data_IF_176718386016
#
_entry.id   IF_176718386016
#
_cell.length_a   1.000
_cell.length_b   1.000
_cell.length_c   1.000
_cell.angle_alpha   90.00
_cell.angle_beta   90.00
_cell.angle_gamma   90.00
#
_symmetry.space_group_name_H-M   'P 1'
#
loop_
_entity.id
_entity.type
_entity.pdbx_description
1 polymer ?
#
# COMPACT_ATOMS: atom_id res chain seq x y z
N UNK A 1 -34.11 2.50 -0.04
CA UNK A 1 -32.61 2.83 1.13
C UNK A 1 -31.48 1.84 0.68
N UNK A 2 -30.16 2.76 0.35
CA UNK A 2 -29.39 2.17 -0.68
C UNK A 2 -28.77 1.74 0.31
N UNK A 3 -28.35 0.15 0.44
CA UNK A 3 -27.41 -0.15 1.17
C UNK A 3 -26.49 0.57 1.27
N UNK A 4 -25.57 0.96 2.43
CA UNK A 4 -24.38 1.78 2.23
C UNK A 4 -23.45 0.80 2.25
N UNK A 5 -23.06 0.13 0.91
CA UNK A 5 -21.45 -0.52 0.71
C UNK A 5 -21.04 -0.46 2.07
N UNK A 6 -20.35 -1.29 2.76
CA UNK A 6 -19.01 -0.83 3.39
C UNK A 6 -17.50 -0.34 2.85
N UNK A 7 -16.63 0.88 3.12
CA UNK A 7 -15.79 0.99 2.05
C UNK A 7 -14.51 0.02 2.09
N UNK A 8 -14.74 -1.28 2.44
CA UNK A 8 -14.02 -2.69 2.30
C UNK A 8 -14.43 -3.12 1.18
N UNK A 9 -15.61 -3.25 0.21
CA UNK A 9 -15.74 -3.59 -1.15
C UNK A 9 -14.59 -2.95 -2.02
N UNK A 10 -13.87 -2.48 -1.85
CA UNK A 10 -13.31 -1.97 -3.27
C UNK A 10 -12.24 -1.79 -3.68
N UNK A 11 -11.17 -2.83 -2.98
CA UNK A 11 -9.73 -2.57 -3.60
C UNK A 11 -9.71 -3.63 -4.34
N UNK A 12 -8.91 -3.61 -5.67
CA UNK A 12 -8.90 -4.82 -6.15
C UNK A 12 -7.99 -5.76 -5.60
N UNK A 13 -8.92 -7.15 -6.05
CA UNK A 13 -7.46 -8.35 -5.22
C UNK A 13 -6.22 -8.37 -5.87
N UNK A 14 -5.13 -9.43 -5.52
CA UNK A 14 -4.08 -9.42 -5.95
C UNK A 14 -4.24 -9.89 -7.04
N UNK A 15 -5.07 -11.32 -7.48
CA UNK A 15 -5.32 -11.66 -8.77
C UNK A 15 -5.68 -10.92 -9.76
N UNK A 16 -6.60 -9.64 -9.39
CA UNK A 16 -7.28 -9.05 -9.98
C UNK A 16 -6.23 -8.04 -10.21
N UNK A 17 -5.87 -7.49 -9.89
CA UNK A 17 -4.36 -6.21 -10.07
C UNK A 17 -3.14 -7.09 -11.15
N UNK A 18 -2.90 -8.59 -10.95
CA UNK A 18 -2.16 -9.31 -11.94
C UNK A 18 -2.82 -9.05 -13.35
N UNK A 19 -4.08 -9.37 -13.26
CA UNK A 19 -4.60 -9.36 -14.78
C UNK A 19 -4.45 -8.26 -15.33
N UNK A 20 -4.97 -7.17 -14.35
CA UNK A 20 -4.82 -5.27 -15.24
C UNK A 20 -3.24 -5.23 -15.47
N UNK A 21 -2.25 -5.33 -14.60
CA UNK A 21 -0.80 -5.21 -15.13
C UNK A 21 -0.28 -6.37 -16.97
N UNK A 22 -0.98 -7.64 -16.46
CA UNK A 22 -0.69 -8.10 -17.77
C UNK A 22 -1.60 -7.81 -19.32
N UNK A 23 -2.51 -7.43 -18.94
CA UNK A 23 -3.82 -6.84 -19.56
C UNK A 23 -3.20 -5.08 -20.63
N UNK A 24 -2.35 -4.54 -19.58
CA UNK A 24 -1.74 -3.39 -20.22
C UNK A 24 -0.08 -3.76 -20.93
N UNK A 25 0.23 -5.03 -20.94
CA UNK A 25 1.75 -5.96 -21.28
C UNK A 25 2.70 -5.07 -20.16
N UNK A 26 2.82 -4.46 -18.92
CA UNK A 26 3.22 -4.36 -17.73
C UNK A 26 3.94 -6.04 -17.34
N UNK A 27 5.17 -6.26 -17.96
CA UNK A 27 5.47 -7.29 -17.47
C UNK A 27 7.04 -7.34 -16.33
N UNK A 28 6.77 -6.26 -15.93
CA UNK A 28 7.87 -5.68 -14.89
C UNK A 28 8.03 -6.04 -13.41
N UNK A 29 7.09 -5.25 -13.25
CA UNK A 29 5.89 -4.93 -12.13
C UNK A 29 4.99 -6.02 -11.77
N UNK A 30 5.44 -6.14 -10.00
CA UNK A 30 3.89 -6.73 -9.48
C UNK A 30 3.09 -6.30 -8.79
N UNK A 31 2.38 -6.67 -8.85
CA UNK A 31 0.83 -6.27 -7.85
C UNK A 31 1.21 -5.99 -6.75
N UNK A 32 1.60 -6.69 -5.86
CA UNK A 32 2.50 -6.00 -4.52
C UNK A 32 3.28 -4.97 -4.73
N UNK A 33 4.42 -4.64 -5.44
CA UNK A 33 5.21 -3.68 -5.74
C UNK A 33 4.32 -2.40 -6.02
N UNK A 34 3.43 -2.43 -7.02
CA UNK A 34 2.59 -1.15 -7.39
C UNK A 34 1.51 -1.03 -6.18
N UNK A 35 1.34 -1.36 -5.36
CA UNK A 35 0.29 -1.60 -4.05
C UNK A 35 1.59 -0.88 -3.15
N UNK A 36 2.36 -0.99 -2.89
CA UNK A 36 3.26 -0.79 -1.69
C UNK A 36 3.99 0.28 -2.24
N UNK A 37 4.05 0.51 -3.70
CA UNK A 37 4.66 1.58 -4.07
C UNK A 37 3.48 3.63 -3.93
N UNK A 38 2.25 2.57 -4.32
CA UNK A 38 1.06 4.17 -3.69
C UNK A 38 1.33 3.80 -2.28
N UNK A 39 1.47 3.06 -1.37
CA UNK A 39 1.23 3.18 -0.29
C UNK A 39 2.48 3.91 0.61
N UNK A 40 3.82 3.78 -0.40
CA UNK A 40 4.79 4.65 -0.15
C UNK A 40 4.69 5.90 0.09
N UNK A 41 3.67 6.73 -1.42
CA UNK A 41 3.80 8.22 -1.83
C UNK A 41 2.93 8.47 -0.77
N UNK A 42 1.43 7.89 -0.42
CA UNK A 42 0.59 8.75 0.60
C UNK A 42 1.22 8.40 2.04
N UNK A 43 2.39 7.76 2.29
CA UNK A 43 2.41 7.44 3.65
C UNK A 43 3.37 9.07 3.91
N UNK A 44 4.47 9.22 2.47
CA UNK A 44 5.33 10.23 2.44
C UNK A 44 4.75 11.83 2.14
N UNK A 45 2.43 11.62 2.72
CA UNK A 45 1.97 12.38 2.86
C UNK A 45 1.01 13.57 1.74
N UNK A 46 1.92 12.15 0.14
CA UNK A 46 1.13 12.58 -1.29
C UNK A 46 -0.18 12.69 -1.25
N UNK A 47 -1.02 13.62 -2.21
CA UNK A 47 -2.42 13.11 -2.44
C UNK A 47 -2.53 13.35 -3.90
N UNK A 48 -3.09 12.46 -4.33
CA UNK A 48 -3.02 12.44 -5.75
C UNK A 48 -4.83 12.87 -6.00
N UNK A 49 -5.10 13.65 -7.54
CA UNK A 49 -6.31 13.32 -8.26
C UNK A 49 -6.35 11.64 -8.84
N UNK A 50 -7.03 11.23 -8.83
CA UNK A 50 -7.20 10.14 -9.92
C UNK A 50 -6.27 10.06 -11.59
N UNK A 51 -6.37 11.36 -11.70
CA UNK A 51 -6.07 11.60 -13.73
C UNK A 51 -4.09 11.36 -13.11
N UNK A 52 -3.86 11.99 -12.19
CA UNK A 52 -2.34 12.48 -11.85
C UNK A 52 -1.66 10.69 -11.29
N UNK A 53 -2.63 10.59 -10.57
CA UNK A 53 -2.21 8.89 -9.86
C UNK A 53 -2.54 7.99 -11.03
N UNK A 54 -3.52 8.35 -12.38
CA UNK A 54 -3.21 7.18 -13.14
C UNK A 54 -2.03 7.49 -14.43
N UNK A 55 -1.79 8.54 -14.50
CA UNK A 55 -0.48 9.19 -15.02
C UNK A 55 0.56 8.46 -14.38
N UNK A 56 1.05 8.91 -13.30
CA UNK A 56 1.94 8.30 -12.76
C UNK A 56 1.84 6.67 -12.08
N UNK A 57 1.17 6.02 -11.84
CA UNK A 57 1.11 4.64 -11.98
C UNK A 57 1.63 3.65 -13.36
N UNK A 58 0.87 4.57 -14.81
CA UNK A 58 1.46 4.49 -16.24
C UNK A 58 2.98 4.48 -16.38
N UNK A 59 3.58 5.71 -15.74
CA UNK A 59 4.80 5.94 -16.04
C UNK A 59 5.74 5.33 -15.06
N UNK A 60 5.32 4.28 -13.85
CA UNK A 60 6.09 3.14 -13.13
C UNK A 60 6.14 1.80 -13.86
N UNK A 61 4.81 1.35 -14.44
CA UNK A 61 4.68 0.13 -15.38
C UNK A 61 4.96 -0.04 -16.40
N UNK A 62 5.72 1.22 -16.87
CA UNK A 62 6.16 1.38 -18.40
C UNK A 62 4.85 1.26 -19.16
N UNK A 63 3.77 2.09 -18.91
CA UNK A 63 2.09 2.13 -19.77
C UNK A 63 2.41 3.71 -19.53
N UNK A 64 1.88 4.18 -21.37
CA UNK A 64 2.09 4.99 -21.78
C UNK A 64 0.50 5.55 -21.80
N UNK A 65 0.39 4.93 -21.87
CA UNK A 65 -1.81 4.91 -22.04
C UNK A 65 -2.86 3.70 -21.91
N UNK A 66 -3.43 3.71 -20.64
CA UNK A 66 -3.79 2.92 -20.40
C UNK A 66 -4.75 2.43 -21.49
N UNK A 67 -4.55 1.27 -22.07
CA UNK A 67 -5.49 0.65 -23.31
C UNK A 67 -7.26 0.28 -22.92
N UNK A 68 -6.69 -0.05 -21.93
CA UNK A 68 -8.37 -0.51 -21.18
C UNK A 68 -9.05 0.10 -20.16
N UNK A 69 -10.25 0.24 -20.00
CA UNK A 69 -10.91 1.72 -19.26
C UNK A 69 -11.23 0.41 -18.10
N UNK A 70 -11.36 -0.52 -17.96
CA UNK A 70 -11.00 -1.53 -16.95
C UNK A 70 -10.07 -1.23 -15.71
N UNK A 71 -8.97 -1.37 -16.53
CA UNK A 71 -7.64 -0.93 -16.20
C UNK A 71 -7.49 0.39 -15.17
N UNK A 72 -7.65 1.36 -15.46
CA UNK A 72 -8.30 2.45 -15.21
C UNK A 72 -8.93 2.56 -13.84
N UNK A 73 -10.38 2.27 -13.57
CA UNK A 73 -11.20 1.86 -13.08
C UNK A 73 -10.69 1.24 -11.86
N UNK A 74 -9.66 0.22 -11.84
CA UNK A 74 -9.43 -0.96 -11.29
C UNK A 74 -8.45 -0.15 -10.26
N UNK A 75 -7.32 0.74 -11.09
CA UNK A 75 -6.05 1.04 -10.37
C UNK A 75 -6.70 2.59 -9.54
N UNK A 76 -7.57 3.03 -10.00
CA UNK A 76 -8.46 4.45 -9.49
C UNK A 76 -8.54 3.60 -7.64
N UNK A 77 -9.81 1.97 -8.11
CA UNK A 77 -10.49 1.55 -6.97
C UNK A 77 -9.89 1.30 -5.96
N UNK A 78 -8.10 0.88 -6.31
CA UNK A 78 -7.23 0.92 -5.64
C UNK A 78 -6.34 2.12 -5.01
N UNK A 79 -6.66 3.16 -5.88
CA UNK A 79 -6.10 4.06 -5.11
C UNK A 79 -7.22 4.84 -4.05
N UNK A 80 -8.82 4.78 -3.91
CA UNK A 80 -9.12 5.12 -2.79
C UNK A 80 -9.59 4.65 -2.12
N UNK A 81 -9.19 3.24 -1.89
CA UNK A 81 -9.42 1.90 -1.16
C UNK A 81 -8.26 1.60 -0.05
N UNK A 82 -6.95 2.27 -0.37
CA UNK A 82 -5.59 2.16 -0.36
C UNK A 82 -5.66 3.73 1.22
N UNK A 83 -6.25 4.63 0.07
CA UNK A 83 -6.25 6.15 0.84
C UNK A 83 -7.68 6.20 2.25
N UNK A 84 -8.35 4.94 2.10
CA UNK A 84 -9.49 4.96 3.09
C UNK A 84 -9.28 4.19 3.85
N UNK A 85 -8.36 3.14 3.76
CA UNK A 85 -7.61 2.12 4.36
C UNK A 85 -6.26 2.80 5.59
N UNK A 86 -5.64 3.67 5.23
CA UNK A 86 -4.51 3.78 6.00
C UNK A 86 -5.10 5.35 6.75
N UNK A 87 -6.45 6.19 6.19
CA UNK A 87 -7.05 7.08 6.92
C UNK A 87 -8.11 7.09 7.82
N UNK A 88 -8.27 5.60 8.20
CA UNK A 88 -9.76 5.57 8.98
C UNK A 88 -8.94 3.85 9.66
N UNK A 89 -8.41 4.24 11.13
CA UNK A 89 -7.52 2.53 11.63
C UNK A 89 -9.09 1.59 11.72
N UNK A 90 -10.57 2.02 11.54
CA UNK A 90 -11.43 0.80 11.96
C UNK A 90 -11.31 -0.14 10.67
N UNK A 91 -10.69 0.39 9.41
CA UNK A 91 -10.80 -0.30 8.20
C UNK A 91 -9.54 -1.15 8.21
N UNK A 92 -8.74 -1.46 8.97
CA UNK A 92 -7.91 -2.30 9.28
C UNK A 92 -6.53 -2.18 7.58
N UNK A 93 -6.00 -1.64 7.46
CA UNK A 93 -5.03 -1.80 6.32
C UNK A 93 -4.12 -3.02 6.33
N UNK A 94 -4.47 -3.43 4.54
CA UNK A 94 -4.23 -5.15 4.42
C UNK A 94 -2.72 -4.66 3.15
N UNK A 95 -1.89 -5.88 3.27
CA UNK A 95 -0.64 -5.53 2.50
C UNK A 95 -1.80 -6.39 1.19
N UNK A 96 -1.45 -5.82 -0.15
CA UNK A 96 -1.90 -6.58 -1.22
C UNK A 96 -0.85 -7.72 -1.59
N UNK A 97 -1.42 -8.98 -0.87
CA UNK A 97 0.18 -9.84 -1.30
C UNK A 97 -0.99 -11.40 -1.81
N UNK A 98 -0.01 -11.88 -2.81
CA UNK A 98 -0.72 -13.10 -2.91
C UNK A 98 -1.09 -14.18 -1.77
N UNK A 99 -2.38 -15.21 -1.76
CA UNK A 99 -2.80 -15.78 -1.07
C UNK A 99 -1.63 -17.09 -0.45
N UNK A 100 -2.12 -17.90 -0.25
CA UNK A 100 -1.66 -19.42 0.41
C UNK A 100 -1.56 -20.52 -0.42
N UNK A 101 -2.09 -20.20 -1.88
CA UNK A 101 -2.10 -20.94 -3.70
C UNK A 101 -0.59 -20.67 -4.07
N UNK A 102 0.20 -19.85 -3.43
CA UNK A 102 1.79 -19.57 -3.76
C UNK A 102 2.16 -20.10 -2.89
N UNK A 103 3.95 -20.53 -3.73
CA UNK A 103 4.34 -21.33 -2.48
C UNK A 103 4.77 -20.30 -1.48
N UNK A 104 5.59 -20.43 -0.52
CA UNK A 104 6.58 -19.64 0.57
C UNK A 104 7.53 -19.11 0.30
N UNK A 105 8.39 -19.50 -1.00
CA UNK A 105 8.87 -18.34 -1.32
C UNK A 105 8.49 -17.21 -2.68
N UNK A 106 7.53 -17.51 -3.13
CA UNK A 106 7.05 -16.45 -3.99
C UNK A 106 6.11 -15.56 -3.36
N UNK A 107 5.30 -15.99 -2.21
CA UNK A 107 4.96 -15.15 -1.14
C UNK A 107 5.86 -13.98 -0.53
N UNK A 108 7.05 -14.63 0.03
CA UNK A 108 8.09 -13.71 0.52
C UNK A 108 8.72 -12.40 -0.19
N UNK A 109 8.68 -13.30 -1.67
CA UNK A 109 9.14 -12.20 -2.99
C UNK A 109 8.56 -11.50 -3.22
N UNK A 110 6.98 -11.55 -2.93
CA UNK A 110 6.16 -10.79 -3.29
C UNK A 110 6.28 -9.67 -1.89
N UNK A 111 6.13 -10.19 -0.55
CA UNK A 111 6.55 -9.53 0.27
C UNK A 111 7.79 -8.11 0.07
N UNK A 112 8.61 -9.18 -0.13
CA UNK A 112 10.07 -8.46 -0.65
C UNK A 112 9.46 -6.92 -1.70
N UNK A 113 8.97 -7.61 -2.23
CA UNK A 113 8.39 -6.78 -3.89
C UNK A 113 7.57 -5.24 -3.42
N UNK A 114 6.86 -5.67 -2.35
CA UNK A 114 6.17 -4.52 -1.80
C UNK A 114 6.58 -3.75 -0.96
N UNK A 115 7.61 -4.46 -0.14
CA UNK A 115 8.81 -3.72 0.59
C UNK A 115 9.38 -2.60 -0.41
N UNK A 116 9.86 -3.30 -1.14
CA UNK A 116 10.56 -2.35 -2.59
C UNK A 116 9.99 -1.13 -3.23
N UNK A 117 8.59 -1.67 -3.60
CA UNK A 117 7.52 -0.61 -4.17
C UNK A 117 7.41 0.60 -2.62
N UNK A 118 7.07 0.29 -1.45
CA UNK A 118 6.74 1.45 -0.59
C UNK A 118 8.35 2.42 -0.50
N UNK A 119 9.51 2.20 -0.04
CA UNK A 119 10.30 2.59 0.21
C UNK A 119 10.70 3.85 -1.16
N UNK A 120 10.62 3.05 -2.61
CA UNK A 120 10.33 3.85 -3.99
C UNK A 120 9.63 4.95 -3.46
N UNK A 121 8.37 4.76 -3.67
CA UNK A 121 7.45 5.26 -3.14
C UNK A 121 7.23 6.65 -2.11
N UNK A 122 7.91 6.83 -1.13
CA UNK A 122 8.58 7.06 0.07
C UNK A 122 9.30 7.78 -0.36
N UNK A 123 10.38 7.52 -1.15
CA UNK A 123 11.38 8.70 -1.22
C UNK A 123 11.28 9.14 -2.41
N UNK A 124 10.35 8.79 -3.16
CA UNK A 124 10.11 9.79 -4.57
C UNK A 124 9.14 11.32 -4.62
N UNK A 125 8.63 10.49 -3.35
CA UNK A 125 7.52 12.02 -3.24
C UNK A 125 8.75 13.13 -2.86
N UNK A 126 9.98 12.55 -2.30
CA UNK A 126 10.79 13.78 -2.16
C UNK A 126 10.68 14.67 -0.92
N UNK A 127 9.55 14.72 -0.11
CA UNK A 127 8.52 15.59 1.01
C UNK A 127 9.78 15.38 2.27
N UNK A 128 10.62 14.80 2.62
CA UNK A 128 10.90 14.55 3.63
C UNK A 128 13.13 14.01 3.27
N UNK A 129 13.96 14.19 4.41
CA UNK A 129 15.16 14.54 3.88
C UNK A 129 15.56 13.74 5.72
N UNK A 130 16.54 12.94 5.95
CA UNK A 130 17.18 11.92 7.09
C UNK A 130 17.21 13.26 7.86
N UNK A 131 17.08 14.30 8.12
CA UNK A 131 17.11 15.27 9.28
C UNK A 131 15.33 14.85 9.79
N UNK A 132 14.46 14.92 8.42
CA UNK A 132 13.11 14.98 9.15
C UNK A 132 12.82 13.72 9.63
N UNK A 133 13.64 12.81 9.59
CA UNK A 133 13.00 11.36 10.60
C UNK A 133 13.10 10.99 11.96
N UNK A 134 13.00 10.45 12.51
CA UNK A 134 12.89 9.93 13.32
C UNK A 134 13.75 8.88 13.66
N UNK A 135 14.19 8.37 14.67
CA UNK A 135 15.58 7.37 14.73
C UNK A 135 14.44 5.84 14.28
N UNK A 136 13.37 6.20 15.12
CA UNK A 136 12.25 5.30 14.77
C UNK A 136 11.78 4.75 13.47
N UNK A 137 12.08 5.78 12.50
CA UNK A 137 11.41 5.99 11.71
C UNK A 137 12.22 5.35 10.65
N UNK A 138 13.29 5.64 11.20
CA UNK A 138 14.67 5.29 10.16
C UNK A 138 14.95 3.87 10.42
N UNK A 139 14.86 3.62 11.35
CA UNK A 139 15.04 1.67 12.06
C UNK A 139 13.70 1.09 10.92
N UNK A 140 12.80 1.72 10.63
CA UNK A 140 11.12 1.36 10.08
C UNK A 140 11.87 1.27 8.38
N UNK A 141 12.22 1.63 8.09
CA UNK A 141 12.29 2.31 6.60
C UNK A 141 13.45 1.24 6.52
N UNK A 142 15.08 1.39 7.48
CA UNK A 142 16.06 0.26 7.08
C UNK A 142 15.15 -0.75 7.27
N UNK A 143 14.62 -1.20 8.39
CA UNK A 143 14.23 -2.94 8.12
C UNK A 143 13.65 -3.41 7.06
N UNK A 144 12.45 -2.78 6.52
CA UNK A 144 11.82 -2.83 5.45
C UNK A 144 12.88 -2.98 4.00
N UNK A 145 14.04 -2.36 4.13
CA UNK A 145 14.77 -2.52 3.03
C UNK A 145 15.36 -3.99 3.14
N UNK A 146 16.04 -4.46 4.49
CA UNK A 146 16.08 -6.05 4.33
C UNK A 146 15.54 -6.63 4.37
N UNK A 147 14.27 -6.58 4.57
CA UNK A 147 12.98 -7.32 4.09
C UNK A 147 13.06 -7.61 2.74
N UNK A 148 13.02 -6.28 1.61
CA UNK A 148 13.06 -6.14 0.53
C UNK A 148 14.17 -7.18 -0.44
N UNK A 149 15.50 -7.75 0.30
CA UNK A 149 16.56 -8.87 -0.04
C UNK A 149 16.31 -9.95 0.44
N UNK A 150 15.00 -10.20 1.31
CA UNK A 150 14.75 -11.79 1.69
C UNK A 150 14.80 -12.79 0.59
N UNK A 151 15.89 -14.18 0.81
CA UNK A 151 15.66 -15.20 -0.13
C UNK A 151 15.33 -16.22 0.66
N UNK A 152 13.82 -16.68 0.62
CA UNK A 152 14.14 -17.59 1.03
C UNK A 152 14.04 -19.06 0.41
N UNK A 153 15.09 -20.04 0.88
CA UNK A 153 15.43 -21.42 0.53
C UNK A 153 14.02 -22.32 0.25
N UNK A 154 13.56 -22.50 -1.21
CA UNK A 154 12.50 -23.62 -1.12
C UNK A 154 11.73 -24.68 -0.35
N UNK A 155 12.63 -24.83 0.87
CA UNK A 155 11.78 -25.77 1.99
C UNK A 155 11.18 -25.63 2.56
N UNK A 156 9.76 -25.85 2.67
CA UNK A 156 8.41 -25.08 3.37
C UNK A 156 8.56 -26.24 4.51
N UNK A 157 9.10 -25.46 5.82
CA UNK A 157 8.43 -25.18 7.32
C UNK A 157 7.58 -24.86 7.93
N UNK A 158 6.87 -25.15 8.60
CA UNK A 158 6.35 -24.66 9.55
C UNK A 158 6.69 -23.45 10.15
N UNK A 159 7.87 -23.76 10.66
CA UNK A 159 9.04 -22.50 11.43
C UNK A 159 8.88 -21.36 10.54
N UNK A 160 8.52 -21.41 9.04
CA UNK A 160 9.22 -20.32 8.15
C UNK A 160 7.65 -19.49 7.65
N UNK A 161 6.42 -20.28 7.91
CA UNK A 161 5.33 -19.72 7.70
C UNK A 161 4.75 -18.76 8.64
N UNK A 162 5.67 -19.46 10.08
CA UNK A 162 5.39 -17.82 11.02
C UNK A 162 5.78 -17.10 10.87
N UNK A 163 7.31 -17.39 10.52
CA UNK A 163 7.93 -15.67 10.18
C UNK A 163 7.92 -15.30 9.58
N UNK A 164 6.88 -15.92 8.05
CA UNK A 164 6.87 -14.50 7.24
C UNK A 164 5.19 -14.19 7.13
N UNK A 165 4.11 -14.52 8.39
CA UNK A 165 3.20 -13.97 8.80
C UNK A 165 3.93 -12.90 9.88
N UNK A 166 4.73 -12.95 11.16
CA UNK A 166 5.17 -12.15 11.44
C UNK A 166 5.68 -10.60 10.66
N UNK A 167 6.53 -11.10 9.99
CA UNK A 167 7.04 -10.25 9.05
C UNK A 167 6.18 -9.35 8.37
N UNK A 168 4.75 -9.84 7.41
CA UNK A 168 3.90 -9.12 6.79
C UNK A 168 3.11 -7.93 8.20
N UNK A 169 2.92 -8.71 9.06
CA UNK A 169 2.25 -7.85 10.33
C UNK A 169 3.37 -6.68 10.78
N UNK A 170 5.27 -6.71 10.70
CA UNK A 170 5.60 -6.18 11.10
C UNK A 170 5.53 -5.21 9.63
N UNK A 171 5.45 -5.51 8.67
CA UNK A 171 5.48 -4.23 7.10
C UNK A 171 4.39 -3.31 7.94
N UNK A 172 3.16 -4.04 7.96
CA UNK A 172 1.55 -3.67 7.91
C UNK A 172 1.64 -2.13 9.38
N UNK A 173 2.34 -2.74 10.26
CA UNK A 173 2.39 -2.28 11.19
C UNK A 173 3.37 -0.85 11.07
N UNK A 174 4.23 -0.89 10.68
CA UNK A 174 5.37 0.27 10.24
C UNK A 174 5.01 0.95 9.29
N UNK A 175 4.08 0.49 8.31
CA UNK A 175 3.88 1.40 7.10
C UNK A 175 2.95 2.20 8.11
N UNK A 176 2.08 1.68 8.11
CA UNK A 176 0.82 2.76 9.13
C UNK A 176 1.28 3.44 10.37
N UNK A 177 2.58 3.26 11.12
CA UNK A 177 3.33 4.26 12.29
C UNK A 177 3.66 5.33 11.18
N UNK A 178 4.80 4.96 9.95
CA UNK A 178 5.23 6.26 9.33
C UNK A 178 3.68 6.96 8.53
N UNK A 179 2.78 6.33 8.11
CA UNK A 179 1.70 7.22 7.89
C UNK A 179 1.12 7.74 8.78
N UNK A 180 1.09 7.30 9.67
CA UNK A 180 0.43 8.45 10.69
C UNK A 180 1.35 9.62 11.32
N UNK A 181 2.70 9.85 11.44
CA UNK A 181 3.42 10.79 11.53
C UNK A 181 3.70 11.82 10.18
N UNK A 182 3.21 11.42 9.17
CA UNK A 182 3.21 12.34 7.72
C UNK A 182 1.89 12.79 7.53
N UNK A 183 1.05 12.24 8.23
CA UNK A 183 -0.85 12.20 7.84
C UNK A 183 -1.39 12.55 9.18
N UNK A 184 -0.87 13.41 10.38
CA UNK A 184 -1.53 13.57 11.03
C UNK A 184 -3.19 13.60 10.99
N UNK A 185 -4.34 12.98 11.92
CA UNK A 185 -5.17 13.12 11.77
C UNK A 185 -5.24 14.66 12.62
N UNK A 186 -6.82 15.54 11.98
CA UNK A 186 -7.06 16.79 12.69
C UNK A 186 -7.63 16.21 13.43
N UNK A 187 -7.63 16.40 15.20
CA UNK A 187 -8.09 16.28 16.19
C UNK A 187 -9.41 16.28 16.01
N UNK A 188 -10.83 15.65 16.10
CA UNK A 188 -11.64 15.86 16.45
C UNK A 188 -12.14 16.88 16.73
N UNK A 189 -12.99 18.12 16.25
CA UNK A 189 -13.25 19.19 17.06
C UNK A 189 -14.73 19.38 17.90
N UNK A 190 -14.18 19.34 19.26
CA UNK A 190 -15.04 18.59 20.13
C UNK A 190 -16.69 19.66 19.62
N UNK A 191 -17.94 18.89 19.01
CA UNK A 191 -18.89 19.27 19.05
C UNK A 191 -19.44 20.41 20.15
N UNK A 192 -19.51 21.43 19.58
CA UNK A 192 -19.81 22.20 21.01
C UNK A 192 -20.99 21.57 21.51
N UNK A 193 -21.34 21.76 22.70
CA UNK A 193 -22.34 21.59 23.74
C UNK A 193 -23.44 23.08 23.68
N UNK A 194 -24.56 23.15 22.76
CA UNK A 194 -25.52 24.21 22.72
C UNK A 194 -25.73 25.42 22.37
N UNK A 195 -26.58 24.81 21.58
CA UNK A 195 -27.40 26.16 20.57
C UNK A 195 -29.41 25.65 20.98
N UNK A 196 -29.56 25.79 22.57
CA UNK A 196 -30.61 25.33 22.45
C UNK A 196 -31.26 26.94 22.43
N UNK A 197 -32.05 27.11 21.22
CA UNK A 197 -32.62 28.26 21.13
C UNK A 197 -33.49 28.87 22.08
N UNK A 198 -33.83 29.76 22.22
CA UNK A 198 -35.13 30.75 23.39
C UNK A 198 -35.75 31.29 22.08
#
# INVERSE_FOLDING_TARGET
>A
MSETQSPEEFIPEYYELTDVLTAEDSMTSSAAEVHGLLCGYLSAGARFGHEAWLKLAGELIDVAEFRHESSKLALTDLYDGVVAQLENADFGFQLLLPDDDLTLAERAEALGSWCQGYLTGFGLHGGHTNESLTDELKEALSDMEQIAQIELAPEEDEENESDLMELQEYVRMASMMIFSEFNPQQPDEPVAPGTTLH
#
